data_IF_436650475476
#
_entry.id   IF_436650475476
#
_cell.length_a   1.000
_cell.length_b   1.000
_cell.length_c   1.000
_cell.angle_alpha   90.00
_cell.angle_beta   90.00
_cell.angle_gamma   90.00
#
_symmetry.space_group_name_H-M   'P 1'
#
loop_
_entity.id
_entity.type
_entity.pdbx_description
1 polymer ?
#
# COMPACT_ATOMS: atom_id res chain seq x y z
N UNK A 1 -45.82 12.97 51.08
CA UNK A 1 -44.33 12.38 50.90
C UNK A 1 -43.99 11.61 49.48
N UNK A 2 -42.77 12.04 48.94
CA UNK A 2 -42.39 12.13 47.12
C UNK A 2 -42.31 11.00 46.94
N UNK A 3 -42.66 10.74 45.91
CA UNK A 3 -42.71 9.48 45.04
C UNK A 3 -42.44 10.36 43.64
N UNK A 4 -41.55 10.96 43.11
CA UNK A 4 -40.95 11.55 41.73
C UNK A 4 -39.97 10.45 41.01
N UNK A 5 -40.25 10.73 39.93
CA UNK A 5 -39.36 10.36 39.01
C UNK A 5 -38.31 9.22 39.43
N UNK A 6 -38.38 8.22 38.90
CA UNK A 6 -36.95 7.20 38.79
C UNK A 6 -36.87 6.15 37.60
N UNK A 7 -38.32 6.23 36.96
CA UNK A 7 -38.49 5.36 35.40
C UNK A 7 -37.82 6.08 34.24
N UNK A 8 -37.46 6.93 33.81
CA UNK A 8 -37.30 7.98 32.90
C UNK A 8 -35.61 7.77 32.77
N UNK A 9 -34.85 7.75 33.91
CA UNK A 9 -33.44 7.90 33.95
C UNK A 9 -32.82 6.91 33.20
N UNK A 10 -33.43 5.55 33.74
CA UNK A 10 -32.77 4.21 32.90
C UNK A 10 -32.86 3.82 31.39
N UNK A 11 -34.06 4.52 31.27
CA UNK A 11 -34.24 4.26 29.48
C UNK A 11 -33.40 5.53 29.07
N UNK A 12 -33.13 6.46 29.66
CA UNK A 12 -31.93 7.47 28.45
C UNK A 12 -30.96 6.76 28.44
N UNK A 13 -30.09 6.05 30.08
CA UNK A 13 -28.89 5.33 29.79
C UNK A 13 -28.96 3.99 28.80
N UNK A 14 -29.80 3.33 29.13
CA UNK A 14 -30.09 2.58 27.67
C UNK A 14 -30.01 3.05 26.13
N UNK A 15 -30.44 3.96 26.02
CA UNK A 15 -30.47 4.89 24.65
C UNK A 15 -28.78 5.60 24.32
N UNK A 16 -28.31 5.78 25.88
CA UNK A 16 -26.59 6.51 25.62
C UNK A 16 -25.84 4.87 25.21
N UNK A 17 -25.99 3.99 25.55
CA UNK A 17 -25.45 2.55 25.60
C UNK A 17 -25.40 2.09 23.91
N UNK A 18 -26.69 2.43 23.60
CA UNK A 18 -26.89 2.02 21.76
C UNK A 18 -26.15 2.38 21.00
N UNK A 19 -25.82 3.61 21.41
CA UNK A 19 -24.90 5.10 20.30
C UNK A 19 -23.83 4.64 20.70
N UNK A 20 -23.21 3.57 21.07
CA UNK A 20 -21.87 3.54 21.46
C UNK A 20 -21.62 2.74 19.79
N UNK A 21 -21.23 3.63 18.75
CA UNK A 21 -20.38 2.44 17.39
C UNK A 21 -19.47 1.88 17.87
N UNK A 22 -20.08 0.39 17.54
CA UNK A 22 -18.71 -0.57 17.57
C UNK A 22 -17.97 0.09 16.63
N UNK A 23 -16.56 0.12 17.15
CA UNK A 23 -15.45 0.47 16.34
C UNK A 23 -15.54 -0.31 15.38
N UNK A 24 -15.59 0.07 13.79
CA UNK A 24 -15.78 -0.95 12.50
C UNK A 24 -14.32 -1.76 12.70
N UNK A 25 -14.55 -2.93 12.63
CA UNK A 25 -12.76 -3.33 12.60
C UNK A 25 -12.42 -3.20 11.48
N UNK A 26 -11.33 -2.54 11.48
CA UNK A 26 -10.52 -2.47 10.28
C UNK A 26 -10.63 -3.80 9.03
N UNK A 27 -10.80 -3.93 8.68
CA UNK A 27 -10.21 -5.10 7.49
C UNK A 27 -9.19 -5.12 7.33
N UNK A 28 -8.47 -5.91 7.72
CA UNK A 28 -6.96 -6.01 7.74
C UNK A 28 -6.38 -7.47 7.73
N UNK A 29 -5.81 -7.47 6.42
CA UNK A 29 -5.27 -8.84 6.51
C UNK A 29 -3.46 -9.17 6.72
N UNK A 30 -3.14 -10.12 7.16
CA UNK A 30 -1.86 -10.07 7.17
C UNK A 30 -1.46 -11.00 6.87
N UNK A 31 -0.62 -11.26 6.38
CA UNK A 31 0.56 -12.28 5.60
C UNK A 31 2.05 -12.09 5.92
N UNK A 32 2.43 -13.50 6.27
CA UNK A 32 4.18 -13.79 7.19
C UNK A 32 4.60 -14.80 5.64
N UNK A 33 5.95 -14.15 5.60
CA UNK A 33 6.32 -15.18 4.55
C UNK A 33 7.84 -15.68 5.64
N UNK A 34 7.95 -17.22 5.48
CA UNK A 34 8.03 -17.95 4.30
C UNK A 34 6.75 -19.03 4.35
N UNK A 35 5.67 -18.66 5.42
CA UNK A 35 4.81 -19.51 5.73
C UNK A 35 4.04 -19.56 4.83
N UNK A 36 3.72 -18.42 4.03
CA UNK A 36 2.76 -18.04 2.78
C UNK A 36 3.32 -17.02 2.21
N UNK A 37 3.05 -17.29 0.67
CA UNK A 37 4.02 -16.43 -0.56
C UNK A 37 3.02 -15.06 -0.42
N UNK A 38 3.82 -14.36 0.16
CA UNK A 38 3.23 -13.14 -0.10
C UNK A 38 3.71 -12.63 -1.88
N UNK A 39 4.59 -12.56 -2.27
CA UNK A 39 4.65 -12.73 -3.72
C UNK A 39 3.74 -13.06 -4.71
N UNK A 40 2.93 -14.22 -4.36
CA UNK A 40 2.08 -14.43 -5.03
C UNK A 40 0.34 -13.80 -4.72
N UNK A 41 0.54 -13.71 -3.47
CA UNK A 41 -0.82 -12.53 -3.02
C UNK A 41 -0.32 -11.29 -3.93
N UNK A 42 0.50 -10.68 -3.47
CA UNK A 42 1.27 -9.03 -4.44
C UNK A 42 0.46 -9.54 -5.86
N UNK A 43 0.65 -10.93 -6.78
CA UNK A 43 0.33 -10.59 -8.34
C UNK A 43 -1.39 -10.94 -8.04
N UNK A 44 -1.94 -11.60 -7.51
CA UNK A 44 -3.34 -11.35 -7.47
C UNK A 44 -4.09 -10.09 -6.80
N UNK A 45 -3.42 -9.62 -6.30
CA UNK A 45 -3.83 -8.21 -6.10
C UNK A 45 -3.67 -7.16 -7.39
N UNK A 46 -2.41 -7.22 -7.95
CA UNK A 46 -2.86 -6.95 -9.26
C UNK A 46 -3.34 -6.92 -10.62
N UNK A 47 -3.49 -8.70 -10.69
CA UNK A 47 -4.67 -8.77 -11.77
C UNK A 47 -6.06 -8.32 -11.56
N UNK A 48 -6.42 -8.46 -10.35
CA UNK A 48 -7.90 -7.91 -9.73
C UNK A 48 -7.78 -6.78 -10.03
N UNK A 49 -6.99 -5.65 -9.87
CA UNK A 49 -7.04 -4.37 -9.81
C UNK A 49 -7.30 -4.10 -11.50
N UNK A 50 -8.57 -2.97 -11.09
CA UNK A 50 -9.07 -2.92 -12.34
C UNK A 50 -9.21 -0.99 -13.10
N UNK A 51 -8.71 -0.19 -11.71
CA UNK A 51 -8.62 1.50 -12.42
C UNK A 51 -7.18 2.10 -12.09
N UNK A 52 -6.74 2.17 -10.85
CA UNK A 52 -5.08 2.57 -10.48
C UNK A 52 -4.79 1.65 -9.94
N UNK A 53 -2.73 2.05 -10.02
CA UNK A 53 -2.27 1.15 -9.03
C UNK A 53 -1.24 1.94 -8.82
N UNK A 54 -0.86 2.53 -7.45
CA UNK A 54 0.22 3.42 -7.24
C UNK A 54 1.00 2.87 -6.24
N UNK A 55 2.35 2.70 -6.59
CA UNK A 55 3.11 1.77 -5.94
C UNK A 55 4.79 3.06 -5.69
N UNK A 56 4.94 2.87 -4.43
CA UNK A 56 5.86 3.58 -3.49
C UNK A 56 6.91 2.59 -3.14
N UNK A 57 8.20 2.12 -3.57
CA UNK A 57 8.66 1.05 -3.31
C UNK A 57 10.63 1.24 -2.87
N UNK A 58 10.99 0.70 -2.14
CA UNK A 58 12.66 0.98 -1.84
C UNK A 58 13.14 0.06 -3.41
N UNK A 59 12.79 -1.25 -3.48
CA UNK A 59 13.46 -1.94 -4.35
C UNK A 59 12.62 -2.91 -5.09
N UNK A 60 12.47 -3.47 -6.36
CA UNK A 60 12.32 -4.18 -7.27
C UNK A 60 13.02 -4.57 -8.04
N UNK A 61 13.15 -5.68 -8.12
CA UNK A 61 14.44 -6.55 -8.80
C UNK A 61 13.69 -7.90 -9.54
N UNK A 62 12.54 -8.39 -9.17
CA UNK A 62 11.51 -9.16 -9.81
C UNK A 62 10.80 -9.05 -10.67
N UNK A 63 11.64 -10.00 -11.40
CA UNK A 63 10.62 -9.36 -13.01
C UNK A 63 9.74 -9.99 -13.32
N UNK A 64 9.32 -10.92 -12.55
CA UNK A 64 7.22 -11.28 -13.00
C UNK A 64 6.58 -10.15 -12.25
N UNK A 65 6.93 -9.52 -10.63
CA UNK A 65 6.05 -8.41 -10.31
C UNK A 65 6.06 -7.59 -11.16
N UNK A 66 7.53 -6.88 -11.79
CA UNK A 66 7.57 -5.94 -12.95
C UNK A 66 6.48 -5.78 -14.21
N UNK A 67 6.47 -7.20 -14.75
CA UNK A 67 5.74 -7.55 -15.70
C UNK A 67 4.08 -7.74 -15.12
N UNK A 68 3.68 -8.03 -14.17
CA UNK A 68 2.39 -7.75 -13.55
C UNK A 68 2.24 -6.42 -14.03
N UNK A 69 3.18 -5.69 -13.15
CA UNK A 69 2.35 -4.15 -13.62
C UNK A 69 2.07 -3.74 -14.89
N UNK A 70 3.31 -3.94 -15.97
CA UNK A 70 3.07 -4.12 -16.91
C UNK A 70 1.53 -4.48 -17.55
N UNK A 71 1.41 -5.70 -17.05
CA UNK A 71 0.03 -6.20 -17.58
C UNK A 71 -1.24 -5.68 -17.29
N UNK A 72 -1.53 -5.03 -15.97
CA UNK A 72 -1.68 -4.32 -15.58
C UNK A 72 -2.29 -2.89 -15.89
N UNK A 73 -1.18 -2.20 -16.31
CA UNK A 73 -1.36 -1.31 -17.45
C UNK A 73 -2.04 -1.90 -18.69
N UNK A 74 -1.37 -2.46 -19.52
CA UNK A 74 -2.29 -3.25 -20.70
C UNK A 74 -3.87 -3.42 -20.48
N UNK A 75 -4.39 -3.46 -19.44
CA UNK A 75 -5.35 -4.16 -18.92
C UNK A 75 -6.11 -2.60 -18.55
N UNK A 76 -5.32 -1.38 -18.85
CA UNK A 76 -5.56 -0.15 -19.00
C UNK A 76 -6.07 0.08 -17.45
N UNK A 77 -4.91 -0.03 -16.53
CA UNK A 77 -4.97 0.22 -15.17
C UNK A 77 -4.28 1.27 -15.48
N UNK A 78 -4.67 2.71 -14.72
CA UNK A 78 -2.92 3.78 -14.40
C UNK A 78 -2.13 3.40 -13.57
N UNK A 79 -1.38 2.90 -13.87
CA UNK A 79 0.14 2.77 -12.80
C UNK A 79 0.95 3.87 -12.77
N UNK A 80 1.29 4.36 -11.71
CA UNK A 80 2.03 4.97 -11.17
C UNK A 80 3.53 4.05 -10.46
N UNK A 81 4.41 5.23 -10.16
CA UNK A 81 5.61 4.23 -9.40
C UNK A 81 6.80 5.23 -8.92
N UNK A 82 6.88 5.52 -8.01
CA UNK A 82 7.92 5.93 -6.96
C UNK A 82 9.24 5.36 -6.35
N UNK A 83 10.06 5.15 -6.67
CA UNK A 83 10.99 4.34 -6.33
C UNK A 83 12.27 4.88 -5.71
N UNK A 84 12.74 4.66 -5.07
CA UNK A 84 14.21 5.32 -4.76
C UNK A 84 15.43 4.88 -5.63
N UNK A 85 16.18 6.42 -5.58
CA UNK A 85 17.30 6.92 -6.37
C UNK A 85 18.75 5.76 -6.59
N UNK A 86 18.88 5.53 -5.50
CA UNK A 86 20.32 4.01 -5.52
C UNK A 86 19.37 3.28 -5.79
N UNK A 87 18.42 2.43 -5.52
CA UNK A 87 18.07 0.85 -5.76
C UNK A 87 17.82 0.83 -7.38
N UNK A 88 17.10 2.08 -8.05
CA UNK A 88 16.82 2.56 -9.64
C UNK A 88 18.01 2.12 -10.43
N UNK A 89 19.31 2.46 -9.88
CA UNK A 89 20.51 2.51 -10.47
C UNK A 89 21.50 1.33 -10.32
N UNK A 90 20.60 0.01 -9.65
CA UNK A 90 21.91 -1.33 -9.72
C UNK A 90 21.09 -2.01 -11.01
N UNK A 91 21.93 -2.94 -11.71
CA UNK A 91 21.73 -3.75 -12.05
C UNK A 91 20.88 -4.53 -12.49
N UNK A 92 20.12 -5.00 -11.65
CA UNK A 92 19.43 -6.19 -11.43
C UNK A 92 17.80 -5.57 -10.99
N UNK A 93 18.04 -3.84 -11.14
CA UNK A 93 16.81 -3.06 -11.11
C UNK A 93 15.72 -3.26 -11.90
N UNK A 94 14.38 -3.33 -11.81
CA UNK A 94 13.56 -3.31 -13.08
C UNK A 94 13.17 -1.76 -13.15
N UNK A 95 13.00 -0.84 -12.85
CA UNK A 95 13.13 0.48 -12.96
C UNK A 95 12.87 0.86 -14.60
N UNK A 96 14.19 0.33 -14.65
CA UNK A 96 14.23 0.91 -16.41
C UNK A 96 13.14 0.05 -16.92
N UNK A 97 13.13 -0.83 -16.93
CA UNK A 97 12.42 -2.03 -17.56
C UNK A 97 10.94 -1.40 -18.05
N UNK A 98 10.49 -0.88 -16.63
CA UNK A 98 8.98 -0.70 -16.43
C UNK A 98 9.11 1.03 -17.35
N UNK A 99 10.74 1.88 -17.48
CA UNK A 99 10.38 3.04 -18.40
C UNK A 99 9.80 2.80 -18.94
N UNK A 100 10.96 1.97 -19.91
CA UNK A 100 10.99 1.35 -20.91
C UNK A 100 9.31 0.87 -21.64
N UNK A 101 9.31 0.17 -21.12
CA UNK A 101 7.10 -0.37 -20.82
C UNK A 101 6.15 1.20 -20.65
N UNK A 102 6.80 2.46 -20.85
CA UNK A 102 6.10 3.51 -20.89
C UNK A 102 5.50 3.46 -19.61
N UNK A 103 5.23 2.84 -18.35
CA UNK A 103 5.01 3.03 -16.86
C UNK A 103 5.58 4.54 -16.67
N UNK A 104 4.83 5.52 -16.05
CA UNK A 104 5.27 6.07 -15.69
C UNK A 104 5.96 6.41 -14.01
N UNK A 105 7.21 6.65 -14.26
CA UNK A 105 8.24 6.50 -12.83
C UNK A 105 8.86 7.72 -12.36
N UNK A 106 8.83 7.99 -11.48
CA UNK A 106 9.56 8.74 -10.69
C UNK A 106 10.42 8.47 -9.78
N UNK A 107 12.05 8.84 -9.62
CA UNK A 107 12.83 8.75 -9.03
C UNK A 107 13.16 9.55 -8.11
N UNK A 108 13.37 9.03 -6.54
CA UNK A 108 13.50 10.07 -5.41
C UNK A 108 14.96 9.38 -4.70
N UNK A 109 15.02 10.38 -4.08
CA UNK A 109 15.91 10.11 -3.03
C UNK A 109 15.43 10.20 -1.36
N UNK A 110 16.18 10.16 -0.76
CA UNK A 110 15.83 10.50 1.14
C UNK A 110 16.29 11.69 1.03
N UNK A 111 16.17 12.91 2.30
CA UNK A 111 16.61 13.86 2.70
C UNK A 111 18.01 13.58 2.80
N UNK A 112 19.00 14.29 2.26
CA UNK A 112 20.37 14.50 2.37
C UNK A 112 21.37 13.10 1.92
N UNK A 113 21.52 12.01 2.41
CA UNK A 113 22.07 10.80 1.85
C UNK A 113 21.11 9.75 2.11
N UNK A 114 20.19 10.20 2.71
CA UNK A 114 19.20 9.11 3.11
C UNK A 114 18.23 8.30 1.80
N UNK A 115 17.33 7.33 1.98
CA UNK A 115 16.58 6.64 1.06
C UNK A 115 14.86 6.92 0.74
N UNK A 116 14.78 6.44 -0.14
CA UNK A 116 12.81 6.64 -0.15
C UNK A 116 12.71 4.85 0.01
N UNK A 117 12.27 5.12 1.56
CA UNK A 117 12.22 3.33 2.04
C UNK A 117 10.89 2.91 2.28
N UNK A 118 9.80 3.44 1.51
CA UNK A 118 8.73 3.22 1.22
C UNK A 118 8.62 1.61 0.76
N UNK A 119 7.84 0.81 0.94
CA UNK A 119 7.05 0.04 0.73
C UNK A 119 6.07 -0.09 0.95
N UNK A 120 4.65 0.57 -0.19
CA UNK A 120 3.28 0.36 -0.30
C UNK A 120 2.67 0.29 -1.82
N UNK A 121 1.81 -0.11 -1.55
CA UNK A 121 0.56 -0.41 -3.11
C UNK A 121 -0.46 0.13 -2.40
N UNK A 122 -0.81 1.48 -3.47
CA UNK A 122 -2.60 1.43 -3.41
C UNK A 122 -3.24 1.05 -4.56
N UNK A 123 -4.42 0.14 -4.06
CA UNK A 123 -4.82 -0.52 -5.80
C UNK A 123 -6.41 -0.29 -6.03
N UNK A 124 -6.64 0.75 -6.65
CA UNK A 124 -8.09 1.31 -7.05
C UNK A 124 -8.48 2.01 -5.79
N UNK A 125 -7.31 2.77 -5.02
CA UNK A 125 -7.82 3.67 -4.13
C UNK A 125 -8.69 2.81 -3.24
N UNK A 126 -8.75 2.29 -3.09
CA UNK A 126 -10.12 1.15 -2.23
C UNK A 126 -8.84 0.13 -1.06
N UNK A 127 -7.58 -0.39 -1.17
CA UNK A 127 -7.12 -0.68 -0.44
C UNK A 127 -5.36 -0.45 -0.42
N UNK A 128 -4.67 -0.38 0.64
CA UNK A 128 -3.11 -0.77 0.74
C UNK A 128 -2.65 -1.43 1.62
N UNK A 129 -1.70 -2.03 0.47
CA UNK A 129 -0.64 -2.95 0.92
C UNK A 129 1.14 -2.02 1.47
N UNK A 130 1.32 -2.64 2.78
CA UNK A 130 2.62 -1.69 3.13
C UNK A 130 3.25 -3.19 4.09
N UNK A 131 4.40 -3.40 3.80
CA UNK A 131 4.96 -4.03 5.13
C UNK A 131 6.65 -4.30 4.88
N UNK A 132 7.28 -5.00 5.64
CA UNK A 132 8.99 -5.25 5.06
C UNK A 132 9.03 -5.59 3.37
N UNK A 133 8.10 -6.65 3.02
CA UNK A 133 8.56 -7.50 1.82
C UNK A 133 9.12 -6.36 0.65
N UNK A 134 10.23 -6.23 0.20
CA UNK A 134 10.60 -6.13 -1.18
C UNK A 134 10.14 -6.36 -2.31
N UNK A 135 10.05 -6.40 -3.33
CA UNK A 135 9.51 -7.17 -4.88
C UNK A 135 10.85 -7.54 -5.48
N UNK A 136 11.63 -8.71 -4.30
CA UNK A 136 12.89 -8.77 -5.35
C UNK A 136 12.60 -11.12 -4.82
N UNK A 137 13.40 -11.36 -5.45
CA UNK A 137 13.43 -12.52 -5.25
C UNK A 137 13.89 -13.25 -3.90
N UNK A 138 14.85 -12.29 -3.17
CA UNK A 138 15.61 -12.74 -2.07
C UNK A 138 14.18 -12.99 -0.96
N UNK A 139 13.36 -11.55 -1.09
CA UNK A 139 12.53 -11.15 0.01
C UNK A 139 11.23 -12.34 -0.30
N UNK A 140 11.17 -12.98 -1.14
CA UNK A 140 10.01 -13.81 -1.74
C UNK A 140 10.57 -15.43 -1.19
N UNK A 141 12.06 -15.74 -1.20
CA UNK A 141 12.55 -16.71 -0.74
C UNK A 141 13.30 -16.92 0.39
N UNK A 142 13.78 -15.94 0.72
CA UNK A 142 14.93 -16.18 1.70
C UNK A 142 14.63 -15.26 3.07
N UNK A 143 13.87 -14.14 3.19
CA UNK A 143 13.72 -13.31 4.25
C UNK A 143 12.13 -13.90 4.86
N UNK A 144 12.55 -13.60 6.25
CA UNK A 144 11.49 -13.38 7.00
C UNK A 144 10.64 -11.66 6.32
N UNK A 145 9.22 -11.87 6.31
CA UNK A 145 8.64 -11.20 5.96
C UNK A 145 7.02 -10.76 6.26
N UNK A 146 6.77 -9.38 6.41
CA UNK A 146 5.32 -9.63 6.30
C UNK A 146 4.91 -7.98 5.39
N UNK A 147 3.35 -8.74 5.26
CA UNK A 147 2.42 -7.32 5.06
C UNK A 147 1.21 -7.39 5.69
N UNK A 148 0.93 -5.77 5.60
CA UNK A 148 -0.76 -5.53 6.27
C UNK A 148 -1.72 -5.64 4.49
N UNK A 149 -2.80 -5.47 4.48
CA UNK A 149 -3.75 -5.41 3.37
C UNK A 149 -4.86 -4.62 3.99
N UNK A 150 -4.73 -3.33 4.05
CA UNK A 150 -5.62 -2.37 4.26
C UNK A 150 -6.68 -2.26 3.94
N UNK A 151 -8.22 -2.60 4.13
CA UNK A 151 -9.10 -1.61 3.52
C UNK A 151 -9.66 -0.90 4.08
N UNK A 152 -9.26 0.06 5.06
CA UNK A 152 -10.08 1.05 5.56
C UNK A 152 -9.59 2.70 5.02
N UNK A 153 -10.89 3.00 4.49
CA UNK A 153 -10.55 4.08 3.57
C UNK A 153 -9.96 5.28 4.19
N UNK A 154 -9.91 5.90 5.20
CA UNK A 154 -9.00 7.01 6.25
C UNK A 154 -8.07 6.22 6.00
N UNK A 155 -7.27 5.13 6.08
CA UNK A 155 -5.95 4.59 6.18
C UNK A 155 -5.87 4.52 4.37
N UNK A 156 -6.10 4.55 3.45
CA UNK A 156 -6.00 4.52 2.25
C UNK A 156 -5.68 5.91 1.87
N UNK A 157 -6.87 6.53 1.82
CA UNK A 157 -6.95 8.00 1.93
C UNK A 157 -5.43 8.97 2.28
N UNK A 158 -4.61 8.57 3.58
CA UNK A 158 -3.51 8.70 4.12
C UNK A 158 -2.73 8.46 3.32
N UNK A 159 -2.13 7.06 2.50
CA UNK A 159 -1.20 6.62 2.01
C UNK A 159 -1.62 7.59 0.39
N UNK A 160 -2.70 7.29 0.01
CA UNK A 160 -2.80 8.18 -0.98
C UNK A 160 -2.43 9.42 -1.34
N UNK A 161 -2.34 10.36 -0.27
CA UNK A 161 -2.04 11.78 0.25
C UNK A 161 -0.78 11.79 0.01
N UNK A 162 -0.19 10.91 1.22
CA UNK A 162 1.39 10.85 0.75
C UNK A 162 2.39 10.11 -0.60
N UNK A 163 1.45 9.42 -1.25
CA UNK A 163 2.12 8.93 -2.64
C UNK A 163 1.75 10.39 -3.71
N UNK A 164 0.73 10.89 -3.38
CA UNK A 164 0.71 12.41 -4.22
C UNK A 164 1.67 13.55 -3.90
N UNK A 165 1.91 13.60 -2.47
CA UNK A 165 3.25 14.12 -2.37
C UNK A 165 4.08 13.44 -2.71
N UNK A 166 4.70 12.47 -2.34
CA UNK A 166 5.85 11.68 -3.50
C UNK A 166 5.65 12.51 -5.08
N UNK A 167 4.61 12.12 -5.34
CA UNK A 167 4.20 12.34 -6.78
C UNK A 167 4.34 13.66 -7.73
N UNK A 168 4.54 14.61 -6.54
CA UNK A 168 4.74 16.25 -6.97
C UNK A 168 6.25 16.93 -6.47
N UNK A 169 7.03 15.60 -5.70
CA UNK A 169 8.04 16.27 -5.20
C UNK A 169 8.77 16.55 -6.26
N UNK A 170 9.67 18.35 -6.52
CA UNK A 170 10.32 18.21 -7.44
C UNK A 170 11.69 17.81 -7.35
N UNK A 171 12.21 17.16 -6.72
CA UNK A 171 13.54 17.02 -6.60
C UNK A 171 13.74 15.55 -7.20
N UNK A 172 14.16 15.88 -8.47
CA UNK A 172 14.73 14.55 -9.32
C UNK A 172 15.86 14.58 -9.49
N UNK A 173 16.63 13.57 -8.94
CA UNK A 173 18.06 13.32 -8.49
C UNK A 173 18.11 12.68 -9.86
N UNK A 174 19.11 13.39 -10.74
CA UNK A 174 19.61 12.66 -11.99
C UNK A 174 20.93 11.90 -11.93
#
# INVERSE_FOLDING_TARGET
>A
MERVKKRGLFLLLFFLWALQESPAIAEIETLFSPEVSIKENILKEMESTSSTLDLAIHEITSLDMAQALVKAKQRGVKVRIVADSKQAKIKTSQINYLIRQGIPVKVLGGKEKGVMNHRFAIFDGKRVLTGSFEWSEVSAKWNYENILMVHESEVVATFQKEFERLWREKRVIK
#
